data_IF_983050563765
#
_entry.id   IF_983050563765
#
_cell.length_a   1.000
_cell.length_b   1.000
_cell.length_c   1.000
_cell.angle_alpha   90.00
_cell.angle_beta   90.00
_cell.angle_gamma   90.00
#
_symmetry.space_group_name_H-M   'P 1'
#
loop_
_entity.id
_entity.type
_entity.pdbx_description
1 polymer ?
#
# COMPACT_ATOMS: atom_id res chain seq x y z
N UNK A 1 2.76 -81.39 20.02
CA UNK A 1 3.34 -80.40 19.01
C UNK A 1 2.35 -79.67 18.78
N UNK A 2 2.37 -78.06 19.43
CA UNK A 2 1.21 -77.04 19.17
C UNK A 2 1.60 -76.22 18.09
N UNK A 3 1.05 -75.55 17.24
CA UNK A 3 1.30 -74.87 15.60
C UNK A 3 0.97 -73.87 16.36
N UNK A 4 1.96 -72.72 16.20
CA UNK A 4 1.74 -71.40 16.65
C UNK A 4 1.41 -70.63 14.78
N UNK A 5 0.06 -70.31 14.48
CA UNK A 5 -0.06 -69.25 14.20
C UNK A 5 -0.23 -67.88 14.41
N UNK A 6 0.63 -67.43 13.50
CA UNK A 6 1.37 -65.85 13.24
C UNK A 6 0.17 -65.72 12.67
N UNK A 7 -0.89 -64.49 12.83
CA UNK A 7 -1.74 -63.45 11.92
C UNK A 7 -0.51 -62.11 11.81
N UNK A 8 -0.43 -62.45 10.57
CA UNK A 8 0.32 -60.49 10.33
C UNK A 8 -0.73 -59.35 9.78
N UNK A 9 -0.52 -58.75 10.70
CA UNK A 9 -1.53 -57.36 11.06
C UNK A 9 -0.88 -56.32 9.89
N UNK A 10 -1.25 -56.17 8.64
CA UNK A 10 -1.07 -55.21 7.95
C UNK A 10 -1.85 -53.86 7.81
N UNK A 11 -0.95 -52.94 8.54
CA UNK A 11 -1.79 -50.97 8.56
C UNK A 11 -1.46 -50.95 7.62
N UNK A 12 -2.89 -50.75 6.78
CA UNK A 12 -2.81 -49.39 5.58
C UNK A 12 -2.65 -48.25 6.38
N UNK A 13 -1.79 -47.43 6.44
CA UNK A 13 -1.80 -45.91 6.25
C UNK A 13 -2.46 -45.44 5.06
N UNK A 14 -3.91 -45.04 5.53
CA UNK A 14 -4.10 -43.89 4.04
C UNK A 14 -3.52 -42.53 4.30
N UNK A 15 -2.82 -41.95 3.94
CA UNK A 15 -2.06 -41.08 3.26
C UNK A 15 -3.59 -40.31 2.77
N UNK A 16 -4.56 -39.18 3.52
CA UNK A 16 -5.02 -38.45 2.94
C UNK A 16 -4.21 -37.51 2.11
N UNK A 17 -4.04 -37.09 0.64
CA UNK A 17 -3.49 -36.55 0.30
C UNK A 17 -4.61 -34.78 -0.14
N UNK A 18 -4.54 -34.24 0.61
CA UNK A 18 -5.08 -33.09 0.69
C UNK A 18 -5.58 -32.52 -0.51
N UNK A 19 -6.59 -32.01 -1.40
CA UNK A 19 -6.37 -31.76 -3.21
C UNK A 19 -5.36 -30.54 -3.10
N UNK A 20 -4.16 -30.07 -3.71
CA UNK A 20 -3.59 -28.65 -3.62
C UNK A 20 -5.00 -27.90 -3.99
N UNK A 21 -5.42 -26.77 -3.41
CA UNK A 21 -6.10 -25.41 -3.96
C UNK A 21 -5.97 -24.63 -5.26
N UNK A 22 -6.60 -24.80 -5.79
CA UNK A 22 -6.55 -24.25 -7.26
C UNK A 22 -6.29 -22.87 -7.72
N UNK A 23 -5.64 -22.23 -7.95
CA UNK A 23 -5.61 -20.53 -8.21
C UNK A 23 -6.27 -19.67 -7.76
N UNK A 24 -8.09 -20.64 -8.71
CA UNK A 24 -8.96 -19.66 -8.62
C UNK A 24 -9.95 -19.68 -6.76
N UNK A 25 -9.09 -21.10 -6.53
CA UNK A 25 -10.23 -20.81 -4.80
C UNK A 25 -9.26 -19.97 -3.89
N UNK A 26 -7.97 -19.58 -4.34
CA UNK A 26 -7.20 -18.10 -3.77
C UNK A 26 -7.56 -16.90 -3.81
N UNK A 27 -8.84 -16.78 -4.78
CA UNK A 27 -9.76 -15.65 -5.19
C UNK A 27 -10.83 -15.11 -4.28
N UNK A 28 -11.47 -16.15 -3.24
CA UNK A 28 -12.29 -16.41 -2.22
C UNK A 28 -12.46 -14.98 -1.96
N UNK A 29 -13.23 -14.31 -1.57
CA UNK A 29 -13.61 -13.28 -1.40
C UNK A 29 -13.76 -12.82 0.04
N UNK A 30 -12.06 -12.69 0.64
CA UNK A 30 -12.53 -12.01 1.99
C UNK A 30 -12.78 -11.16 2.61
N UNK A 31 -13.34 -11.30 3.85
CA UNK A 31 -14.24 -9.83 4.29
C UNK A 31 -13.20 -9.07 4.30
N UNK A 32 -13.97 -7.26 3.83
CA UNK A 32 -13.28 -6.28 3.96
C UNK A 32 -12.65 -5.87 4.87
N UNK A 33 -12.89 -6.45 6.29
CA UNK A 33 -12.21 -6.11 7.49
C UNK A 33 -10.92 -7.41 7.67
N UNK A 34 -10.76 -8.16 6.74
CA UNK A 34 -9.66 -9.24 7.24
C UNK A 34 -8.55 -9.14 8.12
N UNK A 35 -8.17 -7.78 8.00
CA UNK A 35 -7.01 -7.21 8.43
C UNK A 35 -6.77 -6.69 10.31
N UNK A 36 -8.24 -6.71 10.46
CA UNK A 36 -8.71 -5.73 11.61
C UNK A 36 -7.88 -6.70 12.56
N UNK A 37 -8.17 -8.14 13.11
CA UNK A 37 -7.84 -8.53 14.47
C UNK A 37 -6.30 -8.48 14.23
N UNK A 38 -5.63 -8.91 13.21
CA UNK A 38 -4.20 -9.41 13.29
C UNK A 38 -3.68 -8.02 13.16
N UNK A 39 -4.05 -6.99 13.21
CA UNK A 39 -3.50 -5.68 12.86
C UNK A 39 -3.53 -5.29 14.81
N UNK A 40 -4.93 -5.45 14.85
CA UNK A 40 -5.28 -5.34 16.79
C UNK A 40 -3.83 -5.71 17.68
N UNK A 41 -3.72 -7.00 17.23
CA UNK A 41 -2.37 -8.13 17.72
C UNK A 41 -1.18 -7.54 17.57
N UNK A 42 -1.01 -6.92 16.17
CA UNK A 42 0.28 -6.29 15.62
C UNK A 42 0.69 -5.24 17.04
N UNK A 43 -0.54 -4.08 16.41
CA UNK A 43 -0.43 -2.81 17.40
C UNK A 43 -0.21 -2.99 18.99
N UNK A 44 -1.26 -3.89 19.87
CA UNK A 44 -1.03 -4.56 20.96
C UNK A 44 1.09 -4.74 21.24
N UNK A 45 1.59 -4.96 20.35
CA UNK A 45 3.11 -4.58 21.04
C UNK A 45 3.78 -3.67 20.51
N UNK A 46 3.38 -2.59 20.00
CA UNK A 46 3.77 -1.38 19.80
C UNK A 46 3.85 -0.66 21.07
N UNK A 47 5.23 0.02 21.20
CA UNK A 47 5.85 0.81 21.99
C UNK A 47 5.95 1.85 21.84
N UNK A 48 6.11 2.82 20.50
CA UNK A 48 6.41 4.22 20.37
C UNK A 48 5.58 5.03 20.80
N UNK A 49 5.56 6.36 20.21
CA UNK A 49 4.34 7.39 20.03
C UNK A 49 3.55 7.56 19.83
N UNK A 50 2.40 7.33 20.13
CA UNK A 50 1.18 7.50 19.54
C UNK A 50 1.08 8.62 17.98
N UNK A 51 0.16 7.81 16.91
CA UNK A 51 0.23 9.17 16.26
C UNK A 51 1.13 9.40 15.00
N UNK A 52 2.24 8.34 15.03
CA UNK A 52 3.29 8.62 14.11
C UNK A 52 2.79 7.57 13.06
N UNK A 53 3.28 8.21 11.98
CA UNK A 53 3.02 7.47 9.91
C UNK A 53 4.25 7.34 9.45
N UNK A 54 5.28 6.61 9.51
CA UNK A 54 5.99 6.32 8.21
C UNK A 54 5.16 6.43 6.88
N UNK A 55 6.18 6.84 5.96
CA UNK A 55 6.06 6.98 4.93
C UNK A 55 6.70 6.11 3.95
N UNK A 56 6.71 5.12 3.60
CA UNK A 56 8.39 3.80 3.19
C UNK A 56 7.96 4.41 1.63
N UNK A 57 9.11 4.68 0.95
CA UNK A 57 8.69 4.29 -0.99
C UNK A 57 9.61 4.98 -1.61
N UNK A 58 9.32 5.15 -2.77
CA UNK A 58 10.27 5.64 -3.72
C UNK A 58 9.85 7.38 -3.82
N UNK A 59 10.79 7.94 -5.40
CA UNK A 59 10.29 9.53 -5.81
C UNK A 59 8.19 9.58 -5.65
N UNK A 60 8.11 8.42 -5.64
CA UNK A 60 5.92 9.32 -5.78
C UNK A 60 5.94 9.72 -4.19
N UNK A 61 6.61 8.69 -3.46
CA UNK A 61 6.64 8.90 -2.21
C UNK A 61 6.87 10.48 -1.15
N UNK A 62 8.55 10.66 -1.44
CA UNK A 62 8.55 11.66 -1.11
C UNK A 62 8.60 12.73 -1.60
N UNK A 63 7.95 12.82 -2.59
CA UNK A 63 7.26 14.08 -3.34
C UNK A 63 6.33 15.14 -2.01
N UNK A 64 6.33 16.47 -2.22
CA UNK A 64 5.48 17.04 -1.20
C UNK A 64 4.14 16.99 -2.08
N UNK A 65 4.37 16.70 -3.26
CA UNK A 65 2.66 16.49 -3.86
C UNK A 65 2.12 15.05 -3.10
N UNK A 66 2.72 14.38 -2.21
CA UNK A 66 2.11 13.26 -1.43
C UNK A 66 2.05 13.59 -0.18
N UNK A 67 0.61 13.52 0.34
CA UNK A 67 0.15 13.94 1.99
C UNK A 67 0.28 15.10 2.27
N UNK A 68 1.57 16.39 2.14
CA UNK A 68 1.76 17.18 2.72
C UNK A 68 0.34 17.91 2.14
N UNK A 69 -0.30 17.68 0.83
CA UNK A 69 -1.19 18.84 0.16
C UNK A 69 -2.88 18.79 1.25
N UNK A 70 -2.99 17.77 2.10
CA UNK A 70 -4.07 17.70 3.04
C UNK A 70 -4.03 18.44 4.09
N UNK A 71 -2.81 19.11 4.63
CA UNK A 71 -2.52 20.59 5.39
C UNK A 71 -3.49 21.31 5.01
N UNK A 72 -3.72 21.69 3.39
CA UNK A 72 -4.13 22.82 3.13
C UNK A 72 -5.54 22.76 2.57
N UNK A 73 -6.43 23.51 1.90
CA UNK A 73 -7.33 23.53 1.76
C UNK A 73 -7.60 22.65 0.91
N UNK A 74 -9.08 22.21 1.19
CA UNK A 74 -9.26 20.34 0.49
C UNK A 74 -10.50 20.61 -0.51
N UNK A 75 -10.57 21.65 -1.87
CA UNK A 75 -11.43 22.08 -2.35
C UNK A 75 -12.44 20.86 -2.88
N UNK A 76 -13.84 21.43 -2.90
CA UNK A 76 -14.64 19.93 -3.30
C UNK A 76 -14.94 18.62 -2.44
N UNK A 77 -13.45 18.93 -1.18
CA UNK A 77 -13.92 17.40 -0.83
C UNK A 77 -15.14 16.91 -0.27
N UNK A 78 -15.60 15.51 -1.05
CA UNK A 78 -16.63 14.93 -0.11
C UNK A 78 -16.44 14.88 1.52
N UNK A 79 -17.70 14.70 2.05
CA UNK A 79 -18.14 14.48 3.49
C UNK A 79 -17.38 13.82 4.56
N UNK A 80 -17.47 12.72 3.68
CA UNK A 80 -16.16 11.51 4.44
C UNK A 80 -14.86 11.82 4.35
N UNK A 81 -14.56 12.22 3.33
CA UNK A 81 -13.41 12.86 3.16
C UNK A 81 -12.61 14.10 4.36
N UNK A 82 -13.76 15.19 4.40
CA UNK A 82 -13.54 15.79 5.49
C UNK A 82 -13.55 15.49 7.15
N UNK A 83 -14.07 14.02 7.10
CA UNK A 83 -14.51 13.53 8.51
C UNK A 83 -13.59 12.68 9.16
N UNK A 84 -12.92 12.23 7.74
CA UNK A 84 -11.61 11.19 8.13
C UNK A 84 -10.29 12.39 8.25
N UNK A 85 -10.45 13.32 7.19
CA UNK A 85 -9.43 14.29 7.95
C UNK A 85 -9.45 14.72 9.08
N UNK A 86 -10.50 15.59 9.28
CA UNK A 86 -11.41 15.96 11.28
C UNK A 86 -10.24 14.61 11.73
N UNK A 87 -10.47 13.61 11.91
CA UNK A 87 -9.79 12.54 12.69
C UNK A 87 -8.30 12.00 12.84
N UNK A 88 -7.86 12.38 11.65
CA UNK A 88 -6.66 12.01 11.04
C UNK A 88 -5.73 13.18 11.49
N UNK A 89 -6.41 14.85 11.39
CA UNK A 89 -5.55 16.10 12.45
C UNK A 89 -5.39 15.87 13.87
N UNK A 90 -6.43 15.07 14.03
CA UNK A 90 -6.63 15.42 15.72
C UNK A 90 -5.68 14.38 16.43
N UNK A 91 -5.21 13.00 15.52
CA UNK A 91 -4.29 11.80 15.98
C UNK A 91 -3.32 11.84 15.75
N UNK A 92 -2.67 12.37 14.15
CA UNK A 92 -1.34 12.30 13.81
C UNK A 92 -0.24 12.97 14.37
N UNK A 93 0.61 12.93 14.60
CA UNK A 93 2.03 13.40 15.15
C UNK A 93 2.33 14.51 13.91
N UNK A 94 2.30 15.78 14.61
CA UNK A 94 2.74 17.22 13.43
C UNK A 94 3.74 16.95 12.39
N UNK A 95 4.98 16.39 12.75
CA UNK A 95 6.51 15.87 11.93
C UNK A 95 5.93 15.35 10.81
N UNK A 96 5.06 14.25 10.58
CA UNK A 96 4.71 13.20 9.79
C UNK A 96 3.61 13.70 8.87
N UNK A 97 3.14 14.69 8.59
CA UNK A 97 2.28 15.09 7.18
C UNK A 97 3.52 15.91 6.52
N UNK A 98 4.36 16.59 6.80
CA UNK A 98 5.34 17.13 5.96
C UNK A 98 7.36 17.04 6.41
N UNK A 99 7.88 16.55 7.56
CA UNK A 99 8.74 16.54 7.79
C UNK A 99 9.70 14.84 7.79
N UNK A 100 8.71 14.07 7.85
CA UNK A 100 8.93 12.89 7.53
C UNK A 100 9.64 12.29 6.27
N UNK A 101 10.25 13.01 5.92
CA UNK A 101 10.48 12.71 4.41
C UNK A 101 12.04 12.71 3.94
N UNK A 102 12.42 12.20 2.68
CA UNK A 102 14.22 11.71 2.63
C UNK A 102 14.45 10.09 3.50
N UNK A 103 15.45 10.71 2.85
CA UNK A 103 16.04 8.82 2.76
C UNK A 103 16.29 8.15 4.23
N UNK A 104 16.84 9.09 5.73
CA UNK A 104 16.61 8.90 6.73
C UNK A 104 15.23 8.92 7.21
N UNK A 105 13.98 8.85 6.82
CA UNK A 105 12.78 8.58 6.96
C UNK A 105 11.94 7.44 5.75
N UNK A 106 12.84 6.75 5.43
CA UNK A 106 12.76 5.61 4.41
C UNK A 106 11.61 5.86 3.12
N UNK A 107 11.73 7.38 2.72
CA UNK A 107 11.70 7.52 1.22
C UNK A 107 12.57 8.65 0.83
N UNK A 108 12.60 7.94 -0.93
CA UNK A 108 13.70 8.56 -1.32
C UNK A 108 13.55 8.08 -2.70
N UNK A 109 13.72 9.46 -3.96
CA UNK A 109 14.25 8.93 -5.47
C UNK A 109 14.65 7.81 -5.68
N UNK A 110 14.33 7.11 -6.85
CA UNK A 110 15.09 6.00 -7.55
C UNK A 110 15.16 4.62 -6.57
N UNK A 111 14.62 4.53 -5.76
CA UNK A 111 14.81 3.62 -4.77
C UNK A 111 13.79 2.32 -4.75
N UNK A 112 14.64 1.28 -4.88
CA UNK A 112 13.42 0.33 -4.92
C UNK A 112 13.60 -0.70 -3.55
N UNK A 113 12.97 -2.01 -3.47
CA UNK A 113 12.61 -3.02 -2.42
C UNK A 113 13.96 -3.22 -2.25
N UNK A 114 14.65 -3.40 -2.62
CA UNK A 114 16.13 -4.08 -2.07
C UNK A 114 16.72 -2.85 -1.22
N UNK A 115 16.65 -1.60 -1.29
CA UNK A 115 16.80 -0.39 -0.66
C UNK A 115 16.47 -0.71 0.71
N UNK A 116 14.60 -0.74 0.70
CA UNK A 116 13.72 -1.03 1.46
C UNK A 116 14.40 -1.93 2.59
N UNK A 117 14.60 -2.93 1.98
CA UNK A 117 15.44 -4.57 2.63
C UNK A 117 16.24 -3.87 3.14
N UNK A 118 17.65 -3.40 2.62
CA UNK A 118 18.46 -3.02 3.83
C UNK A 118 18.80 -2.03 4.44
N UNK A 119 17.42 -1.25 4.97
CA UNK A 119 17.22 0.06 5.62
C UNK A 119 16.43 0.06 6.51
N UNK A 120 15.66 -0.84 6.33
CA UNK A 120 14.02 -0.98 7.51
C UNK A 120 14.12 -1.23 8.80
N UNK A 121 15.46 -1.80 9.52
CA UNK A 121 15.39 -2.23 10.51
C UNK A 121 16.04 -0.67 11.21
N UNK A 122 16.81 0.09 10.59
CA UNK A 122 17.13 1.24 11.19
C UNK A 122 16.15 2.59 10.81
N UNK A 123 15.44 2.28 10.06
CA UNK A 123 14.13 3.19 10.15
C UNK A 123 13.44 2.76 11.20
N UNK A 124 13.10 1.78 11.43
CA UNK A 124 12.18 1.15 12.94
C UNK A 124 12.83 1.15 14.07
N UNK A 125 14.13 1.62 14.22
CA UNK A 125 14.66 1.24 15.17
C UNK A 125 14.54 3.24 15.52
N UNK A 126 14.88 4.02 14.15
CA UNK A 126 14.85 5.51 14.57
C UNK A 126 13.60 6.07 14.79
N UNK A 127 12.76 5.50 14.56
CA UNK A 127 11.11 6.33 13.81
C UNK A 127 10.43 5.59 14.68
N UNK A 128 10.45 4.17 15.13
CA UNK A 128 9.37 3.46 15.77
C UNK A 128 7.88 3.60 15.47
N UNK A 129 7.25 4.22 14.24
CA UNK A 129 6.30 4.48 13.89
C UNK A 129 5.05 3.64 14.69
N UNK A 130 3.70 4.10 14.78
CA UNK A 130 2.78 2.86 15.07
C UNK A 130 2.06 2.69 13.98
N UNK A 131 1.94 3.26 12.69
CA UNK A 131 1.47 2.62 11.41
C UNK A 131 2.41 3.32 9.96
N UNK A 132 2.65 2.40 9.47
CA UNK A 132 3.47 2.44 8.09
C UNK A 132 2.93 2.31 6.62
N UNK A 133 2.74 3.20 5.86
CA UNK A 133 2.26 3.22 4.29
C UNK A 133 3.52 2.91 3.84
N UNK A 134 3.35 1.93 3.32
CA UNK A 134 4.92 0.97 2.23
C UNK A 134 4.40 0.77 0.86
N UNK A 135 4.89 1.31 -0.11
CA UNK A 135 5.21 1.52 -1.43
C UNK A 135 6.58 1.49 -2.24
N UNK A 136 6.77 0.15 -2.51
CA UNK A 136 8.05 0.47 -3.94
C UNK A 136 7.55 -0.77 -4.81
N UNK A 137 7.94 -0.65 -5.63
CA UNK A 137 7.70 -1.24 -7.05
C UNK A 137 8.04 -0.79 -8.54
N UNK A 138 7.63 0.77 -8.68
CA UNK A 138 7.95 1.30 -9.29
C UNK A 138 9.05 1.11 -10.30
N UNK A 139 10.24 1.23 -9.44
CA UNK A 139 11.63 1.55 -9.86
C UNK A 139 11.85 0.02 -10.22
N UNK A 140 11.56 -0.95 -9.50
CA UNK A 140 12.24 -2.49 -9.20
C UNK A 140 11.41 -3.08 -10.75
N UNK A 141 10.89 -2.61 -11.52
CA UNK A 141 10.22 -2.96 -13.09
C UNK A 141 11.05 -3.08 -13.72
N UNK A 142 12.30 -2.38 -13.50
CA UNK A 142 13.74 -2.37 -14.72
C UNK A 142 14.80 -3.20 -14.01
N UNK A 143 14.42 -3.82 -12.65
CA UNK A 143 16.35 -4.51 -12.26
C UNK A 143 15.95 -5.05 -11.32
N UNK A 144 14.50 -5.92 -10.21
CA UNK A 144 14.13 -6.57 -9.48
C UNK A 144 13.41 -7.68 -10.28
N UNK A 145 13.43 -8.76 -10.21
CA UNK A 145 12.83 -9.99 -10.63
C UNK A 145 11.35 -10.01 -9.59
N UNK A 146 10.74 -10.02 -10.59
CA UNK A 146 9.09 -10.71 -9.49
C UNK A 146 9.20 -11.44 -8.17
N UNK A 147 10.06 -12.50 -8.51
CA UNK A 147 9.90 -13.26 -7.49
C UNK A 147 11.16 -12.72 -6.14
N UNK A 148 12.14 -11.71 -6.78
CA UNK A 148 13.11 -11.61 -5.37
C UNK A 148 12.25 -10.31 -5.33
N UNK A 149 11.29 -9.40 -5.93
CA UNK A 149 10.99 -8.32 -5.22
C UNK A 149 9.51 -8.89 -4.06
N UNK A 150 9.02 -9.97 -4.45
CA UNK A 150 7.98 -10.37 -3.55
C UNK A 150 8.54 -10.80 -2.37
N UNK A 151 9.73 -11.73 -2.53
CA UNK A 151 10.31 -11.86 -1.35
C UNK A 151 10.64 -11.11 -0.60
N UNK A 152 11.52 -10.05 -1.39
CA UNK A 152 12.11 -9.14 0.01
C UNK A 152 10.68 -8.03 0.42
N UNK A 153 9.73 -7.73 0.05
CA UNK A 153 8.28 -6.72 -0.09
C UNK A 153 8.26 -7.73 1.47
N UNK A 154 7.52 -8.95 1.52
CA UNK A 154 7.69 -9.91 2.41
C UNK A 154 8.55 -9.52 3.86
N UNK A 155 9.56 -9.94 3.70
CA UNK A 155 10.76 -9.32 4.51
C UNK A 155 10.65 -8.01 5.47
N UNK A 156 9.99 -6.83 4.37
CA UNK A 156 10.66 -5.57 4.97
C UNK A 156 8.80 -5.33 5.54
N UNK A 157 7.53 -6.00 5.04
CA UNK A 157 6.55 -5.91 5.90
C UNK A 157 6.57 -6.98 7.16
N UNK A 158 7.26 -8.18 7.11
CA UNK A 158 7.51 -8.43 8.52
C UNK A 158 8.35 -8.38 9.47
N UNK A 159 9.23 -7.16 9.24
CA UNK A 159 10.06 -6.33 10.18
C UNK A 159 9.60 -5.20 11.04
N UNK A 160 8.59 -4.66 10.21
CA UNK A 160 7.22 -3.82 10.89
C UNK A 160 6.40 -4.35 11.88
N UNK A 161 5.83 -5.53 11.30
CA UNK A 161 4.96 -6.02 12.00
C UNK A 161 5.31 -6.87 13.36
N UNK A 162 6.54 -7.58 13.28
CA UNK A 162 7.08 -7.63 14.96
C UNK A 162 7.56 -6.61 15.39
N UNK A 163 8.07 -5.39 14.46
CA UNK A 163 7.93 -3.78 16.10
C UNK A 163 6.78 -3.87 16.46
N UNK A 164 5.58 -4.04 15.92
CA UNK A 164 4.48 -3.50 16.27
C UNK A 164 3.27 -2.30 15.64
N UNK A 165 4.42 -2.17 14.15
CA UNK A 165 4.16 -1.39 13.26
C UNK A 165 2.95 -1.50 12.23
N UNK A 166 1.74 -1.46 12.88
CA UNK A 166 0.65 -1.58 11.77
C UNK A 166 0.79 -1.26 9.96
N UNK A 167 0.79 -2.04 9.45
CA UNK A 167 1.35 -1.95 7.99
C UNK A 167 0.25 -1.24 6.85
N UNK A 168 -0.22 -0.35 6.33
CA UNK A 168 -0.94 -0.07 5.28
C UNK A 168 0.28 -0.53 3.79
N UNK A 169 -0.33 -1.70 3.05
CA UNK A 169 0.27 -1.31 1.54
C UNK A 169 -0.23 -0.93 0.38
N UNK A 170 0.66 -0.42 -0.66
CA UNK A 170 0.01 0.09 -1.51
C UNK A 170 0.86 -0.30 -2.84
N UNK A 171 -0.57 -0.95 -3.99
CA UNK A 171 0.06 -1.32 -5.11
C UNK A 171 0.47 -0.03 -5.54
N UNK A 172 1.13 -0.27 -7.02
CA UNK A 172 2.09 0.80 -7.99
C UNK A 172 1.19 1.12 -8.56
N UNK A 173 1.56 2.67 -9.47
CA UNK A 173 0.23 3.00 -10.05
C UNK A 173 0.79 1.67 -11.31
N UNK A 174 -0.10 1.91 -12.66
CA UNK A 174 0.32 1.32 -14.00
C UNK A 174 1.62 2.23 -14.09
N UNK A 175 1.86 1.99 -15.15
CA UNK A 175 3.40 2.32 -16.20
C UNK A 175 3.21 2.28 -17.74
N UNK A 176 3.46 3.45 -18.24
CA UNK A 176 3.70 3.46 -19.78
C UNK A 176 5.17 2.48 -20.01
N UNK A 177 4.29 1.68 -21.06
CA UNK A 177 5.14 0.55 -22.15
C UNK A 177 5.73 -0.89 -21.06
N UNK A 178 4.95 -0.66 -19.45
CA UNK A 178 5.27 -1.68 -18.78
C UNK A 178 3.84 -2.28 -17.88
N UNK A 179 2.91 -1.56 -19.05
CA UNK A 179 1.61 -1.81 -17.91
C UNK A 179 1.17 -3.63 -17.21
N UNK A 180 1.20 -4.45 -18.00
CA UNK A 180 1.22 -5.64 -17.87
C UNK A 180 2.48 -6.10 -16.57
N UNK A 181 3.76 -5.51 -16.55
CA UNK A 181 4.39 -5.80 -15.74
C UNK A 181 4.32 -4.99 -14.30
N UNK A 182 3.74 -3.75 -14.59
CA UNK A 182 3.16 -3.69 -13.61
C UNK A 182 2.03 -4.21 -12.98
N UNK A 183 1.32 -4.19 -13.22
CA UNK A 183 0.04 -5.23 -13.15
C UNK A 183 0.76 -6.33 -12.32
N UNK A 184 1.71 -7.06 -12.57
CA UNK A 184 2.14 -8.52 -11.87
C UNK A 184 2.81 -7.85 -10.66
N UNK A 185 3.67 -7.11 -10.58
CA UNK A 185 3.64 -6.32 -9.26
C UNK A 185 2.89 -5.81 -8.27
N UNK A 186 1.63 -5.43 -9.06
CA UNK A 186 0.27 -5.00 -8.53
C UNK A 186 -0.31 -5.99 -7.57
N UNK A 187 -0.22 -7.29 -8.89
CA UNK A 187 -0.73 -8.37 -7.94
C UNK A 187 -0.08 -9.05 -6.68
N UNK A 188 1.10 -9.03 -6.87
CA UNK A 188 2.11 -9.30 -6.28
C UNK A 188 1.97 -8.95 -4.78
N UNK A 189 1.69 -7.46 -4.53
CA UNK A 189 1.51 -6.64 -3.80
C UNK A 189 -0.14 -7.08 -2.62
N UNK A 190 -1.63 -7.18 -3.62
CA UNK A 190 -2.20 -7.99 -3.38
C UNK A 190 -2.74 -9.24 -2.68
N UNK A 191 -1.99 -10.16 -3.27
CA UNK A 191 -1.44 -11.31 -2.45
C UNK A 191 -0.81 -11.26 -1.43
N UNK A 192 0.28 -10.25 -0.69
CA UNK A 192 1.26 -10.43 0.01
C UNK A 192 0.31 -9.72 1.41
N UNK A 193 -0.88 -9.09 0.84
CA UNK A 193 -1.86 -7.70 1.47
C UNK A 193 -2.44 -8.81 2.15
N UNK A 194 -2.78 -9.88 1.35
CA UNK A 194 -3.96 -11.07 1.84
C UNK A 194 -3.38 -11.96 2.27
N UNK A 195 -2.25 -12.29 2.60
CA UNK A 195 -1.45 -13.52 3.04
C UNK A 195 -1.03 -13.43 4.37
N UNK A 196 -0.78 -12.10 4.57
CA UNK A 196 -0.35 -11.27 5.07
C UNK A 196 -1.13 -10.51 6.58
N UNK A 197 -2.42 -10.30 6.21
CA UNK A 197 -3.76 -9.46 6.62
C UNK A 197 -3.34 -8.32 7.00
N UNK A 198 -2.88 -7.52 6.36
CA UNK A 198 -2.77 -6.13 6.30
C UNK A 198 -3.45 -5.21 5.55
N UNK A 199 -3.49 -4.46 5.67
CA UNK A 199 -4.47 -3.59 4.59
C UNK A 199 -3.85 -2.79 3.93
N UNK A 200 -4.65 -2.72 2.61
CA UNK A 200 -4.57 -2.84 1.20
C UNK A 200 -4.97 -1.13 0.91
N UNK A 201 -4.12 -0.27 0.22
CA UNK A 201 -4.71 0.44 -0.47
C UNK A 201 -4.49 0.57 -2.35
N UNK A 202 -5.64 -0.15 -2.68
CA UNK A 202 -5.08 -0.60 -4.33
C UNK A 202 -5.25 0.69 -5.51
N UNK A 203 -4.00 1.56 -5.28
CA UNK A 203 -3.78 2.70 -6.13
C UNK A 203 -3.90 1.94 -7.51
N UNK A 204 -3.34 1.09 -8.08
CA UNK A 204 -3.34 0.61 -9.47
C UNK A 204 -4.74 0.19 -10.08
N UNK A 205 -5.36 -0.82 -9.04
CA UNK A 205 -6.80 -1.02 -9.78
C UNK A 205 -8.05 0.73 -9.58
N UNK A 206 -7.64 0.79 -8.83
CA UNK A 206 -8.60 2.46 -8.75
C UNK A 206 -8.16 3.64 -10.04
N UNK A 207 -7.15 3.62 -10.34
CA UNK A 207 -6.45 4.03 -11.94
C UNK A 207 -7.26 3.28 -12.69
N UNK A 208 -7.26 2.42 -12.93
CA UNK A 208 -7.72 1.70 -14.28
C UNK A 208 -9.07 1.92 -13.96
N UNK A 209 -10.10 1.54 -13.23
CA UNK A 209 -11.36 1.63 -12.92
C UNK A 209 -11.89 3.05 -13.42
N UNK A 210 -11.47 4.22 -13.02
CA UNK A 210 -11.49 5.67 -13.20
C UNK A 210 -11.17 5.86 -14.56
N UNK A 211 -10.16 5.82 -15.27
CA UNK A 211 -9.52 5.73 -16.73
C UNK A 211 -9.24 4.61 -17.55
N UNK A 212 -9.77 3.69 -17.68
CA UNK A 212 -9.46 2.12 -18.36
C UNK A 212 -8.70 2.37 -19.41
N UNK A 213 -8.79 3.30 -20.44
CA UNK A 213 -8.15 3.54 -21.34
C UNK A 213 -7.19 4.83 -22.03
N UNK A 214 -7.31 5.48 -20.73
CA UNK A 214 -6.55 7.07 -20.75
C UNK A 214 -5.79 7.50 -19.85
N UNK A 215 -5.66 6.37 -18.61
CA UNK A 215 -4.51 6.92 -17.31
C UNK A 215 -3.33 7.05 -17.67
N UNK A 216 -2.79 7.03 -18.93
CA UNK A 216 -1.31 7.53 -19.49
C UNK A 216 -0.90 8.63 -19.66
N UNK A 217 -0.64 9.64 -19.60
CA UNK A 217 -0.18 10.84 -19.91
C UNK A 217 0.87 11.01 -20.56
N UNK A 218 1.66 9.70 -21.12
CA UNK A 218 2.65 9.81 -21.94
C UNK A 218 2.03 9.84 -23.25
N UNK A 219 0.87 9.24 -22.95
CA UNK A 219 0.24 9.02 -25.04
C UNK A 219 0.14 10.11 -25.55
N UNK A 220 -0.06 10.01 -27.14
CA UNK A 220 0.13 10.97 -27.89
C UNK A 220 -0.81 11.96 -27.65
N UNK A 221 -2.19 11.57 -27.58
CA UNK A 221 -3.40 12.42 -27.07
C UNK A 221 -3.38 13.38 -25.67
N UNK A 222 -2.19 13.70 -25.08
CA UNK A 222 -1.67 14.49 -24.14
C UNK A 222 -0.41 15.01 -24.94
N UNK A 223 -0.02 15.13 -25.94
CA UNK A 223 1.10 16.30 -26.15
C UNK A 223 1.18 17.47 -25.88
N UNK A 224 -0.07 17.80 -26.09
CA UNK A 224 -0.30 19.50 -25.84
C UNK A 224 0.13 19.52 -24.16
N UNK A 225 0.13 18.83 -23.63
CA UNK A 225 0.49 19.13 -21.59
C UNK A 225 1.87 18.84 -21.30
N UNK A 226 2.81 19.09 -20.81
CA UNK A 226 4.04 18.93 -20.37
C UNK A 226 4.06 18.73 -18.39
N UNK A 227 4.75 17.89 -18.60
CA UNK A 227 5.61 17.39 -16.83
C UNK A 227 4.12 16.83 -16.09
N UNK A 228 3.69 17.16 -14.82
CA UNK A 228 3.23 16.95 -14.10
C UNK A 228 1.56 17.52 -14.63
N UNK A 229 1.32 18.62 -15.55
CA UNK A 229 0.33 19.28 -15.81
C UNK A 229 -0.29 19.04 -16.67
N UNK A 230 -0.73 17.04 -16.70
CA UNK A 230 -1.70 16.59 -17.29
C UNK A 230 -2.72 16.11 -17.37
N UNK A 231 -4.13 16.49 -17.77
CA UNK A 231 -5.65 16.15 -16.65
C UNK A 231 -5.95 14.21 -16.96
N UNK A 232 -5.04 13.65 -16.88
CA UNK A 232 -5.09 12.30 -16.58
C UNK A 232 -4.46 12.10 -15.24
N UNK A 233 -4.35 10.49 -14.78
CA UNK A 233 -3.99 9.77 -13.66
C UNK A 233 -2.45 9.81 -13.59
N UNK A 234 -1.40 9.57 -14.68
CA UNK A 234 -0.23 9.70 -14.85
C UNK A 234 0.03 11.00 -15.69
N UNK A 235 1.54 11.33 -15.52
CA UNK A 235 2.20 12.60 -15.82
C UNK A 235 2.61 11.97 -17.23
N UNK A 236 3.48 13.03 -17.78
CA UNK A 236 4.09 12.81 -19.31
C UNK A 236 5.34 12.00 -19.49
N UNK A 237 5.91 11.80 -18.03
CA UNK A 237 7.03 10.85 -17.98
C UNK A 237 6.22 9.82 -17.69
N UNK A 238 5.28 8.97 -17.98
CA UNK A 238 4.06 8.12 -17.86
C UNK A 238 5.31 7.03 -16.44
N UNK A 239 4.99 7.85 -15.96
CA UNK A 239 6.00 7.09 -13.95
C UNK A 239 5.26 7.53 -13.14
N UNK A 240 5.32 9.09 -12.95
CA UNK A 240 4.47 9.55 -11.51
C UNK A 240 3.18 10.07 -11.60
N UNK A 241 2.39 9.86 -10.58
CA UNK A 241 1.04 10.51 -10.85
C UNK A 241 1.31 11.44 -11.37
N UNK A 242 0.03 11.68 -11.86
CA UNK A 242 0.21 13.50 -12.47
C UNK A 242 -0.65 14.45 -11.61
N UNK A 243 0.23 15.84 -11.71
CA UNK A 243 -0.52 16.67 -10.77
C UNK A 243 -0.93 18.33 -10.95
N UNK A 244 -2.01 18.22 -12.20
CA UNK A 244 -2.21 19.18 -12.67
C UNK A 244 -2.65 20.54 -12.15
N UNK A 245 -2.10 21.39 -12.30
CA UNK A 245 -2.40 23.15 -11.08
C UNK A 245 -3.90 23.01 -11.00
N UNK A 246 -4.97 23.21 -12.22
CA UNK A 246 -6.40 23.70 -11.99
C UNK A 246 -6.97 22.31 -11.19
N UNK A 247 -6.32 21.20 -10.79
CA UNK A 247 -6.62 19.90 -9.62
C UNK A 247 -6.21 20.36 -8.83
N UNK A 248 -5.33 20.55 -8.00
CA UNK A 248 -4.38 20.62 -7.10
C UNK A 248 -4.75 20.80 -5.81
N UNK A 249 -4.89 20.15 -4.74
CA UNK A 249 -6.22 20.43 -3.68
C UNK A 249 -7.71 20.17 -3.81
N UNK A 250 -8.23 19.37 -5.22
CA UNK A 250 -9.38 19.06 -4.91
C UNK A 250 -9.59 18.04 -5.09
N UNK A 251 -10.88 17.65 -4.68
CA UNK A 251 -11.12 16.35 -4.51
C UNK A 251 -12.84 16.09 -4.99
N UNK A 252 -13.10 16.69 -5.80
CA UNK A 252 -13.94 16.59 -6.51
C UNK A 252 -14.15 15.20 -7.58
N UNK A 253 -14.82 14.66 -8.21
CA UNK A 253 -14.99 13.29 -8.80
C UNK A 253 -14.05 13.25 -9.81
N UNK A 254 -14.23 14.40 -10.26
CA UNK A 254 -13.43 14.87 -11.80
C UNK A 254 -11.81 14.89 -11.34
N UNK A 255 -11.38 15.81 -10.31
CA UNK A 255 -9.93 16.00 -9.96
C UNK A 255 -9.54 14.36 -9.53
N UNK A 256 -10.22 13.80 -8.71
CA UNK A 256 -9.96 12.25 -8.60
C UNK A 256 -9.74 11.65 -9.42
N UNK A 257 -10.25 11.88 -10.99
CA UNK A 257 -10.27 11.37 -12.00
C UNK A 257 -9.28 11.92 -12.85
N UNK A 258 -7.92 12.76 -13.00
CA UNK A 258 -7.75 13.80 -13.45
C UNK A 258 -6.44 14.42 -13.06
N UNK A 259 -6.19 14.37 -11.36
CA UNK A 259 -4.94 14.10 -10.80
C UNK A 259 -4.56 12.99 -9.97
N UNK A 260 -3.74 12.17 -10.65
CA UNK A 260 -3.11 11.44 -9.32
C UNK A 260 -2.65 11.06 -8.48
N UNK A 261 -1.70 13.11 -8.25
CA UNK A 261 -1.66 13.41 -6.83
C UNK A 261 -3.22 13.14 -5.89
N UNK A 262 -3.84 14.24 -6.60
CA UNK A 262 -4.96 14.09 -5.37
C UNK A 262 -5.75 12.81 -5.41
N UNK A 263 -5.65 12.03 -6.39
CA UNK A 263 -6.68 10.71 -6.31
C UNK A 263 -5.83 9.92 -5.02
N UNK A 264 -4.59 9.65 -5.21
CA UNK A 264 -3.43 8.99 -4.23
C UNK A 264 -3.63 9.92 -2.73
N UNK A 265 -3.81 11.00 -2.48
CA UNK A 265 -3.90 11.55 -1.32
C UNK A 265 -5.34 11.17 -0.56
N UNK A 266 -6.45 11.31 -1.86
CA UNK A 266 -8.03 10.57 -0.96
C UNK A 266 -7.52 9.20 -0.64
N UNK A 267 -7.57 8.36 -0.95
CA UNK A 267 -7.21 7.01 -1.21
C UNK A 267 -6.72 6.36 -0.19
N UNK A 268 -5.08 7.07 0.55
CA UNK A 268 -4.31 7.01 1.71
C UNK A 268 -4.99 7.34 2.77
N UNK A 269 -5.58 8.69 3.01
CA UNK A 269 -6.59 9.57 3.47
C UNK A 269 -7.59 8.38 4.24
N UNK A 270 -8.14 8.31 3.21
CA UNK A 270 -9.88 7.61 3.51
C UNK A 270 -8.85 5.83 4.22
N UNK A 271 -7.92 5.16 3.78
CA UNK A 271 -8.03 4.22 4.41
C UNK A 271 -6.61 4.62 5.74
N UNK A 272 -6.19 5.48 6.39
CA UNK A 272 -5.37 5.56 7.67
C UNK A 272 -6.47 6.24 8.43
N UNK A 273 -7.88 6.67 7.95
CA UNK A 273 -8.82 7.13 8.56
C UNK A 273 -9.73 5.58 9.13
N UNK A 274 -9.54 4.59 8.15
CA UNK A 274 -10.36 3.61 8.59
C UNK A 274 -9.64 2.53 9.58
N UNK A 275 -8.27 2.38 9.19
CA UNK A 275 -7.52 1.73 10.05
C UNK A 275 -7.16 2.88 11.50
N UNK A 276 -7.42 3.58 11.71
CA UNK A 276 -7.74 4.16 12.89
C UNK A 276 -8.86 3.79 13.56
N UNK A 277 -9.86 3.57 13.04
CA UNK A 277 -11.19 3.80 13.62
C UNK A 277 -11.70 2.29 14.03
N UNK A 278 -10.88 1.55 13.03
CA UNK A 278 -11.03 0.08 13.52
C UNK A 278 -10.12 -0.95 14.07
N UNK A 279 -9.29 -0.07 14.27
CA UNK A 279 -8.19 -0.65 15.54
C UNK A 279 -8.14 0.20 17.17
N UNK A 280 -9.28 1.04 17.02
CA UNK A 280 -9.86 1.87 18.36
C UNK A 280 -8.57 2.86 18.62
N UNK A 281 -7.68 3.26 17.79
CA UNK A 281 -6.94 4.49 18.61
C UNK A 281 -7.45 5.36 18.33
N UNK A 282 -8.70 6.03 17.92
CA UNK A 282 -9.19 7.09 18.24
C UNK A 282 -10.29 7.02 18.73
N UNK A 283 -10.94 7.99 20.24
CA UNK A 283 -12.32 7.82 20.90
C UNK A 283 -13.29 7.68 19.53
N UNK A 284 -14.73 7.25 19.87
CA UNK A 284 -15.51 7.50 19.05
C UNK A 284 -15.76 8.55 19.24
N UNK A 285 -16.60 9.35 18.20
CA UNK A 285 -17.52 10.44 18.09
C UNK A 285 -18.65 10.41 18.43
N UNK A 286 -18.63 10.21 19.68
CA UNK A 286 -20.65 9.82 20.32
C UNK A 286 -20.86 11.60 19.83
#
# INVERSE_FOLDING_TARGET
>A
MRRICSALLILLTISAVLPASTAEDREGNLPADYWVEPMKQVHSRFTGRKGTFAQFGDSITVTLAFWTPLLYERRNAPKEMEQAYAMVKSYLHEPCWRQWKGGRFGNAGSQTVRWAHQNIDAWLERLNPEIALIMFGTNDLHSVPLEEYEKLMRRVVQKCLDSGTVVILSTIPPRHRMAEKAAAYSTAIRNIARDMKVPLTDFHAEILKRRPDDWDGADEKFAQYNGYDVPTLLARDGVHPSHPKQYQSDYSEKALSSCGFSLRNYMVLMKYAKVLKKLDLVPSQT
#
